data_IF_600539588493
#
_entry.id   IF_600539588493
#
_cell.length_a   1.000
_cell.length_b   1.000
_cell.length_c   1.000
_cell.angle_alpha   90.00
_cell.angle_beta   90.00
_cell.angle_gamma   90.00
#
_symmetry.space_group_name_H-M   'P 1'
#
loop_
_entity.id
_entity.type
_entity.pdbx_description
1 polymer ?
#
# COMPACT_ATOMS: atom_id res chain seq x y z
N UNK A 1 -15.91 -8.35 33.82
CA UNK A 1 -16.03 -6.92 32.50
C UNK A 1 -15.53 -7.96 31.06
N UNK A 2 -16.31 -8.18 30.26
CA UNK A 2 -15.04 -8.86 28.29
C UNK A 2 -14.42 -8.18 28.41
N UNK A 3 -13.47 -8.58 28.11
CA UNK A 3 -11.92 -7.84 27.18
C UNK A 3 -11.97 -6.88 26.36
N UNK A 4 -11.64 -5.88 26.42
CA UNK A 4 -11.77 -4.62 25.30
C UNK A 4 -10.27 -5.19 24.61
N UNK A 5 -10.72 -5.02 23.60
CA UNK A 5 -9.66 -5.32 22.06
C UNK A 5 -9.69 -3.83 21.09
N UNK A 6 -8.73 -3.32 21.23
CA UNK A 6 -8.39 -2.14 20.19
C UNK A 6 -7.64 -2.78 19.01
N UNK A 7 -8.14 -2.31 17.46
CA UNK A 7 -8.02 -2.55 15.98
C UNK A 7 -7.61 -1.33 16.05
N UNK A 8 -6.44 -1.26 14.96
CA UNK A 8 -6.06 0.11 14.23
C UNK A 8 -5.89 -0.20 12.71
N UNK A 9 -6.39 0.86 12.38
CA UNK A 9 -6.68 0.63 10.58
C UNK A 9 -5.41 1.45 10.18
N UNK A 10 -4.40 1.43 9.28
CA UNK A 10 -3.18 2.72 8.69
C UNK A 10 -3.89 2.61 7.79
N UNK A 11 -3.96 4.14 7.52
CA UNK A 11 -4.18 4.83 5.76
C UNK A 11 -2.98 4.39 5.26
N UNK A 12 -2.98 4.42 3.96
CA UNK A 12 -2.03 4.78 2.71
C UNK A 12 -0.90 5.98 3.14
N UNK A 13 -0.96 7.16 3.61
CA UNK A 13 -0.07 8.15 4.25
C UNK A 13 0.38 7.50 5.39
N UNK A 14 0.11 6.46 6.23
CA UNK A 14 1.12 6.24 7.27
C UNK A 14 0.10 6.56 8.50
N UNK A 15 -1.26 7.25 8.13
CA UNK A 15 -1.91 7.72 9.39
C UNK A 15 -3.08 6.48 10.17
N UNK A 16 -2.90 6.56 11.78
CA UNK A 16 -3.64 5.47 11.91
C UNK A 16 -5.20 6.32 12.95
N UNK A 17 -5.86 4.95 12.94
CA UNK A 17 -6.94 5.14 13.59
C UNK A 17 -7.82 3.66 14.08
N UNK A 18 -7.39 4.22 15.82
CA UNK A 18 -7.81 3.07 16.44
C UNK A 18 -9.11 2.65 17.05
N UNK A 19 -10.00 1.30 16.75
CA UNK A 19 -11.14 1.55 17.46
C UNK A 19 -11.24 0.52 18.54
N UNK A 20 -11.56 0.49 19.83
CA UNK A 20 -11.69 -0.16 20.72
C UNK A 20 -13.41 -0.51 20.55
N UNK A 21 -13.32 -2.09 21.00
CA UNK A 21 -15.12 -2.58 20.77
C UNK A 21 -14.64 -3.83 22.04
N UNK A 22 -15.94 -4.59 22.66
CA UNK A 22 -15.69 -5.80 23.58
C UNK A 22 -16.27 -6.77 22.98
N UNK A 23 -17.22 -6.12 22.08
CA UNK A 23 -18.27 -7.51 21.26
C UNK A 23 -18.38 -7.09 20.32
N UNK A 24 -17.78 -6.52 19.27
CA UNK A 24 -17.45 -6.73 17.69
C UNK A 24 -15.97 -6.96 16.92
N UNK A 25 -15.85 -8.14 16.19
CA UNK A 25 -14.35 -8.30 15.51
C UNK A 25 -14.67 -7.91 14.30
N UNK A 26 -13.68 -6.66 14.64
CA UNK A 26 -13.51 -5.76 13.40
C UNK A 26 -12.20 -6.44 12.37
N UNK A 27 -12.29 -6.95 11.16
CA UNK A 27 -11.14 -7.04 10.41
C UNK A 27 -10.76 -6.11 9.13
N UNK A 28 -12.00 -5.49 9.07
CA UNK A 28 -11.68 -4.44 7.92
C UNK A 28 -12.00 -2.65 8.48
N UNK A 29 -10.97 -1.76 8.12
CA UNK A 29 -12.21 -0.19 7.80
C UNK A 29 -12.31 -0.02 6.48
N UNK A 30 -12.96 0.78 6.53
CA UNK A 30 -13.09 1.33 5.10
C UNK A 30 -12.79 3.13 5.80
N UNK A 31 -11.63 3.41 5.27
CA UNK A 31 -10.96 5.01 4.85
C UNK A 31 -11.64 5.88 4.28
N UNK A 32 -11.55 6.88 3.88
CA UNK A 32 -12.08 7.88 3.30
C UNK A 32 -11.25 9.32 3.30
N UNK A 33 -11.00 9.77 2.10
CA UNK A 33 -9.77 10.89 2.05
C UNK A 33 -10.66 11.95 1.32
N UNK A 34 -10.36 12.85 1.40
CA UNK A 34 -10.62 14.40 0.53
C UNK A 34 -9.88 14.43 -1.06
N UNK A 35 -10.38 14.80 -1.93
CA UNK A 35 -9.85 15.18 -3.44
C UNK A 35 -8.51 15.67 -3.23
N UNK A 36 -7.65 14.83 -3.26
CA UNK A 36 -5.99 15.06 -2.85
C UNK A 36 -5.29 13.93 -2.38
N UNK A 37 -6.17 12.65 -1.44
CA UNK A 37 -5.54 11.73 -0.49
C UNK A 37 -4.43 12.23 0.86
N UNK A 38 -4.65 13.40 1.20
CA UNK A 38 -3.72 14.29 2.05
C UNK A 38 -4.79 14.03 3.80
N UNK A 39 -5.77 13.69 3.26
CA UNK A 39 -6.37 13.76 4.64
C UNK A 39 -7.64 12.53 4.87
N UNK A 40 -7.36 11.34 5.71
CA UNK A 40 -7.49 10.53 5.88
C UNK A 40 -9.10 10.16 7.22
N UNK A 41 -9.80 9.51 7.08
CA UNK A 41 -10.41 9.45 7.81
C UNK A 41 -11.22 7.94 8.20
N UNK A 42 -11.43 7.72 9.33
CA UNK A 42 -12.02 6.29 9.04
C UNK A 42 -13.87 6.44 9.30
N UNK A 43 -13.92 5.98 7.92
CA UNK A 43 -15.40 6.29 8.03
C UNK A 43 -16.41 4.59 8.60
N UNK A 44 -15.99 3.91 8.30
CA UNK A 44 -16.63 2.76 8.89
C UNK A 44 -16.16 1.50 9.36
N UNK A 45 -16.18 0.77 9.68
CA UNK A 45 -15.76 -0.74 10.60
C UNK A 45 -16.31 -1.92 10.22
N UNK A 46 -15.82 -2.94 9.80
CA UNK A 46 -16.72 -4.13 9.11
C UNK A 46 -15.77 -5.38 9.22
N UNK A 47 -16.86 -6.66 9.74
CA UNK A 47 -16.63 -7.85 10.44
C UNK A 47 -16.10 -8.88 8.92
N UNK A 48 -15.96 -8.12 7.92
CA UNK A 48 -15.41 -8.73 6.94
C UNK A 48 -14.85 -8.12 5.26
N UNK A 49 -13.93 -7.98 4.53
CA UNK A 49 -13.83 -7.56 3.82
C UNK A 49 -14.57 -6.91 2.81
N UNK A 50 -15.59 -8.16 2.33
CA UNK A 50 -16.59 -7.92 1.23
C UNK A 50 -18.12 -6.85 1.78
N UNK A 51 -17.89 -7.06 3.20
CA UNK A 51 -19.18 -5.91 3.35
C UNK A 51 -18.24 -4.28 3.98
N UNK A 52 -17.03 -4.52 3.96
CA UNK A 52 -16.08 -3.10 3.56
C UNK A 52 -16.38 -2.63 2.55
N UNK A 53 -15.59 -3.71 1.37
CA UNK A 53 -15.94 -2.95 -0.17
C UNK A 53 -17.61 -2.87 -0.37
N UNK A 54 -18.40 -3.59 0.00
CA UNK A 54 -19.77 -3.43 -0.53
C UNK A 54 -20.18 -2.25 -0.05
N UNK A 55 -19.40 -1.41 0.87
CA UNK A 55 -20.07 0.00 1.66
C UNK A 55 -19.24 0.87 1.26
N UNK A 56 -17.78 0.17 0.41
CA UNK A 56 -17.20 1.26 -0.39
C UNK A 56 -17.41 1.61 -1.65
N UNK A 57 -18.88 1.02 -1.98
CA UNK A 57 -19.12 0.80 -3.59
C UNK A 57 -20.40 1.27 -3.21
N UNK A 58 -21.08 1.63 -2.30
CA UNK A 58 -22.04 2.01 -2.06
C UNK A 58 -22.33 3.44 -1.69
N UNK A 59 -22.74 4.01 -2.97
CA UNK A 59 -23.01 5.60 -2.36
C UNK A 59 -22.31 6.36 -3.38
N UNK A 60 -22.94 7.58 -3.70
CA UNK A 60 -22.58 8.91 -5.10
C UNK A 60 -21.74 9.71 -4.08
N UNK A 61 -20.68 9.54 -3.40
CA UNK A 61 -19.52 10.16 -2.91
C UNK A 61 -18.89 10.68 -4.03
N UNK A 62 -18.98 11.24 -5.20
CA UNK A 62 -17.99 11.38 -6.42
C UNK A 62 -16.62 12.20 -5.51
N UNK A 63 -15.76 12.44 -5.67
CA UNK A 63 -14.23 12.30 -5.24
C UNK A 63 -13.65 13.06 -4.01
N UNK A 64 -13.63 11.70 -3.59
CA UNK A 64 -13.30 10.82 -2.20
C UNK A 64 -12.81 9.43 -2.25
N UNK A 65 -10.92 9.62 -2.38
CA UNK A 65 -10.59 8.44 -2.51
C UNK A 65 -11.36 7.25 -1.31
N UNK A 66 -11.58 6.79 -1.57
CA UNK A 66 -11.81 4.99 -1.10
C UNK A 66 -10.82 3.91 -0.37
N UNK A 67 -10.57 3.37 0.92
CA UNK A 67 -9.70 2.39 0.88
C UNK A 67 -10.25 1.64 1.76
N UNK A 68 -10.59 0.30 1.58
CA UNK A 68 -10.34 -0.81 2.57
C UNK A 68 -9.51 -1.50 2.85
N UNK A 69 -9.11 -1.13 4.28
CA UNK A 69 -7.41 -1.83 4.85
C UNK A 69 -8.42 -2.91 6.10
N UNK A 70 -6.96 -4.00 5.96
CA UNK A 70 -7.18 -4.71 7.38
C UNK A 70 -6.97 -4.07 8.55
N UNK A 71 -7.21 -4.25 9.38
CA UNK A 71 -7.09 -3.80 10.65
C UNK A 71 -6.51 -4.73 11.62
N UNK A 72 -5.32 -4.38 12.35
CA UNK A 72 -4.94 -4.82 13.78
C UNK A 72 -5.34 -4.97 14.87
N UNK A 73 -5.19 -5.82 15.72
CA UNK A 73 -5.57 -6.00 16.78
C UNK A 73 -4.10 -5.46 17.47
N UNK A 74 -3.83 -3.91 18.09
CA UNK A 74 -2.59 -3.73 18.77
C UNK A 74 -2.97 -3.47 20.43
N UNK A 75 -3.83 -4.03 21.11
CA UNK A 75 -4.17 -3.55 22.18
C UNK A 75 -5.58 -4.70 22.28
N UNK A 76 -5.14 -5.44 23.57
CA UNK A 76 -6.31 -6.44 24.74
C UNK A 76 -6.51 -5.99 26.09
N UNK A 77 -7.15 -5.53 26.86
CA UNK A 77 -7.53 -4.25 28.05
C UNK A 77 -8.35 -5.88 28.92
N UNK A 78 -7.91 -5.85 29.78
CA UNK A 78 -8.93 -6.42 30.72
C UNK A 78 -8.55 -8.04 31.61
N UNK A 79 -9.76 -8.32 31.85
CA UNK A 79 -9.72 -10.08 32.47
C UNK A 79 -10.31 -10.45 30.94
N UNK A 80 -9.13 -11.77 30.64
CA UNK A 80 -9.83 -12.74 29.44
C UNK A 80 -10.28 -13.88 29.92
N UNK A 81 -11.77 -13.82 29.75
CA UNK A 81 -12.04 -15.53 30.30
C UNK A 81 -11.57 -16.61 29.42
N UNK A 82 -11.05 -17.64 30.14
CA UNK A 82 -10.75 -18.57 29.19
C UNK A 82 -11.83 -19.33 28.19
N UNK A 83 -13.31 -19.23 28.61
CA UNK A 83 -13.85 -18.92 27.04
C UNK A 83 -14.11 -18.33 26.21
N UNK A 84 -13.33 -17.36 26.44
CA UNK A 84 -13.82 -15.84 25.68
C UNK A 84 -12.72 -16.43 24.41
N UNK A 85 -13.04 -16.97 23.60
CA UNK A 85 -12.03 -17.49 22.16
C UNK A 85 -11.54 -16.78 21.43
N UNK A 86 -12.70 -15.43 21.58
CA UNK A 86 -12.27 -14.19 20.24
C UNK A 86 -11.13 -13.23 21.51
N UNK A 87 -11.18 -12.91 22.59
CA UNK A 87 -10.47 -12.11 23.39
C UNK A 87 -8.62 -12.46 23.39
N UNK A 88 -8.88 -14.19 23.63
CA UNK A 88 -7.77 -15.29 23.26
C UNK A 88 -7.38 -15.01 22.08
N UNK A 89 -8.09 -15.40 20.79
CA UNK A 89 -7.32 -14.69 19.48
C UNK A 89 -6.70 -13.45 19.00
N UNK A 90 -7.26 -12.80 19.66
CA UNK A 90 -6.77 -11.26 19.33
C UNK A 90 -5.39 -11.14 20.26
N UNK A 91 -5.71 -11.82 21.39
CA UNK A 91 -4.15 -11.97 22.40
C UNK A 91 -2.93 -12.56 21.95
N UNK A 92 -3.36 -13.59 20.96
CA UNK A 92 -2.54 -14.25 20.42
C UNK A 92 -1.89 -13.92 19.02
N UNK A 93 -2.70 -12.54 18.10
CA UNK A 93 -2.22 -11.86 17.05
C UNK A 93 -1.73 -10.83 17.83
N UNK A 94 -1.86 -10.07 18.28
CA UNK A 94 -1.15 -8.96 19.12
C UNK A 94 0.24 -9.45 19.65
N UNK A 95 0.54 -10.80 20.64
CA UNK A 95 1.57 -11.70 21.04
C UNK A 95 2.26 -12.37 19.42
N UNK A 96 1.71 -12.49 18.61
CA UNK A 96 2.18 -12.71 17.37
C UNK A 96 3.12 -11.30 16.57
N UNK A 97 2.11 -10.48 16.64
CA UNK A 97 3.08 -9.27 15.92
C UNK A 97 3.71 -8.59 16.47
N UNK A 98 3.91 -8.72 17.92
CA UNK A 98 5.08 -8.29 19.12
C UNK A 98 6.46 -9.16 18.75
N UNK A 99 6.23 -10.08 18.22
CA UNK A 99 6.93 -11.39 18.29
C UNK A 99 7.61 -11.23 17.11
N UNK A 100 7.09 -11.25 15.91
CA UNK A 100 7.34 -11.21 14.74
C UNK A 100 8.79 -10.14 14.72
N UNK A 101 9.78 -10.72 13.84
CA UNK A 101 10.91 -10.11 14.33
C UNK A 101 10.42 -9.11 13.13
N UNK A 102 11.09 -7.60 13.69
CA UNK A 102 11.58 -6.54 13.14
C UNK A 102 11.94 -6.98 12.20
N UNK A 103 11.83 -7.03 10.66
CA UNK A 103 12.20 -6.99 9.78
C UNK A 103 12.76 -5.96 9.96
N UNK A 104 13.82 -5.78 9.84
CA UNK A 104 14.94 -4.77 9.35
C UNK A 104 14.76 -4.41 8.49
N UNK A 105 13.85 -2.88 8.53
CA UNK A 105 12.91 -2.25 8.07
C UNK A 105 13.39 -1.83 6.66
N UNK A 106 13.25 -2.97 6.08
CA UNK A 106 13.32 -2.61 4.30
C UNK A 106 13.54 -1.19 4.08
N UNK A 107 14.58 -0.72 4.04
CA UNK A 107 14.70 1.14 4.39
C UNK A 107 13.66 1.51 3.96
N UNK A 108 12.56 2.08 4.34
CA UNK A 108 11.25 2.67 3.52
C UNK A 108 11.84 3.41 2.66
N UNK A 109 10.89 2.99 1.23
CA UNK A 109 11.10 3.63 0.59
C UNK A 109 11.54 5.54 0.53
N UNK A 110 12.78 5.92 0.89
CA UNK A 110 12.59 7.37 0.66
C UNK A 110 11.93 7.73 -0.28
N UNK A 111 10.45 8.62 0.09
CA UNK A 111 10.25 9.07 -1.14
C UNK A 111 11.43 10.86 -1.72
N UNK A 112 11.36 9.59 -3.14
CA UNK A 112 12.78 10.14 -3.34
C UNK A 112 12.56 11.64 -3.82
N UNK A 113 13.16 12.34 -3.02
CA UNK A 113 13.61 13.80 -2.78
C UNK A 113 14.08 13.74 -5.07
N UNK A 114 13.38 15.52 -5.14
CA UNK A 114 13.42 15.61 -6.64
C UNK A 114 14.62 14.84 -6.98
N UNK A 115 14.48 14.16 -7.73
CA UNK A 115 15.94 13.29 -8.25
C UNK A 115 16.37 14.45 -9.13
N UNK A 116 18.42 14.18 -8.61
CA UNK A 116 19.25 15.44 -8.89
C UNK A 116 19.15 15.06 -10.55
N UNK A 117 19.92 15.83 -11.39
CA UNK A 117 19.88 16.20 -12.24
C UNK A 117 21.17 14.74 -13.09
N UNK A 118 22.27 14.51 -12.57
CA UNK A 118 22.82 13.42 -12.55
C UNK A 118 21.72 12.09 -12.17
N UNK A 119 21.07 12.06 -10.88
CA UNK A 119 20.68 10.56 -10.81
C UNK A 119 19.64 10.04 -12.04
N UNK A 120 18.60 11.25 -12.72
CA UNK A 120 18.01 11.12 -13.87
C UNK A 120 18.75 10.81 -15.18
N UNK A 121 19.82 11.23 -15.20
CA UNK A 121 20.71 11.16 -16.48
C UNK A 121 21.52 9.32 -16.26
N UNK A 122 21.68 9.17 -14.97
CA UNK A 122 21.93 7.40 -14.85
C UNK A 122 21.28 6.96 -15.13
N UNK A 123 19.42 7.03 -15.00
CA UNK A 123 18.69 6.08 -15.22
C UNK A 123 18.36 6.19 -16.18
N UNK A 124 18.13 7.04 -16.97
CA UNK A 124 18.29 7.29 -18.21
C UNK A 124 19.17 6.89 -19.24
N UNK A 125 20.38 6.55 -18.74
CA UNK A 125 21.66 5.64 -19.52
C UNK A 125 20.90 3.61 -19.39
N UNK A 126 20.61 3.95 -18.08
CA UNK A 126 19.71 2.24 -18.04
C UNK A 126 18.98 1.54 -18.58
N UNK A 127 18.08 3.12 -19.19
CA UNK A 127 16.74 3.06 -19.93
C UNK A 127 17.02 3.03 -20.98
N UNK A 128 17.61 3.67 -21.85
CA UNK A 128 18.50 3.25 -23.38
C UNK A 128 19.27 1.99 -23.57
N UNK A 129 20.06 1.63 -22.51
CA UNK A 129 20.76 0.04 -22.73
C UNK A 129 19.31 -1.47 -22.57
N UNK A 130 18.95 -0.91 -21.47
CA UNK A 130 17.58 -1.78 -21.95
C UNK A 130 17.18 -1.86 -23.18
N UNK A 131 16.29 -0.56 -23.60
CA UNK A 131 15.44 -0.35 -24.83
C UNK A 131 16.21 -1.13 -25.81
N UNK A 132 17.37 -1.17 -25.82
CA UNK A 132 18.66 -1.54 -26.90
C UNK A 132 18.76 -2.70 -26.95
N UNK A 133 18.58 -3.54 -25.56
CA UNK A 133 18.80 -4.87 -25.60
C UNK A 133 17.57 -5.44 -25.92
N UNK A 134 16.09 -5.08 -25.54
CA UNK A 134 14.82 -5.62 -26.11
C UNK A 134 14.80 -5.31 -27.54
N UNK A 135 15.46 -4.53 -28.03
CA UNK A 135 15.34 -4.70 -29.87
C UNK A 135 15.96 -5.74 -30.28
N UNK A 136 16.92 -6.41 -29.65
CA UNK A 136 17.44 -8.22 -30.11
C UNK A 136 16.35 -9.26 -29.86
N UNK A 137 15.58 -8.85 -29.15
CA UNK A 137 14.14 -9.77 -28.50
C UNK A 137 13.10 -9.52 -29.07
N UNK A 138 12.73 -9.06 -30.34
CA UNK A 138 11.63 -8.49 -31.02
C UNK A 138 10.59 -10.11 -31.17
N UNK A 139 9.30 -9.90 -30.57
CA UNK A 139 8.45 -10.68 -31.05
C UNK A 139 8.14 -10.89 -32.99
N UNK A 140 7.77 -12.20 -33.23
CA UNK A 140 7.55 -12.31 -34.20
C UNK A 140 6.57 -11.79 -35.25
N UNK A 141 6.74 -10.74 -36.33
CA UNK A 141 5.89 -9.80 -36.68
C UNK A 141 6.06 -8.55 -36.62
N UNK A 142 7.01 -8.49 -35.65
CA UNK A 142 7.33 -7.00 -35.70
C UNK A 142 8.20 -6.52 -36.75
N UNK A 143 8.45 -4.93 -37.28
CA UNK A 143 9.24 -4.85 -38.10
C UNK A 143 11.00 -4.23 -37.39
N UNK A 144 12.00 -4.93 -37.18
CA UNK A 144 12.49 -4.86 -36.71
C UNK A 144 13.49 -2.56 -36.78
N UNK A 145 13.13 -2.36 -38.09
CA UNK A 145 13.76 -1.06 -38.28
C UNK A 145 12.03 -0.03 -37.81
N UNK A 146 11.23 -0.51 -38.11
CA UNK A 146 10.12 0.28 -37.70
C UNK A 146 9.95 0.48 -36.07
N UNK A 147 9.98 -0.72 -35.36
CA UNK A 147 10.43 -1.07 -33.52
C UNK A 147 11.89 0.26 -33.31
N UNK A 148 13.08 -0.01 -34.12
CA UNK A 148 13.92 0.94 -34.03
C UNK A 148 13.59 2.25 -33.42
N UNK A 149 13.34 2.60 -34.77
CA UNK A 149 12.90 4.36 -35.10
C UNK A 149 12.01 4.75 -33.81
N UNK A 150 11.04 4.24 -33.62
CA UNK A 150 10.09 4.37 -32.52
C UNK A 150 10.43 4.26 -31.19
N UNK A 151 11.43 3.38 -30.75
CA UNK A 151 12.08 3.56 -29.63
C UNK A 151 13.62 4.40 -29.33
N UNK A 152 13.72 5.23 -30.33
CA UNK A 152 14.96 5.87 -30.42
C UNK A 152 13.81 7.51 -30.49
N UNK A 153 12.81 7.21 -31.20
CA UNK A 153 11.49 8.41 -31.04
C UNK A 153 11.63 8.49 -29.26
N UNK A 154 11.25 7.58 -28.85
CA UNK A 154 10.94 7.73 -27.13
C UNK A 154 11.97 7.79 -26.30
N UNK A 155 13.42 7.32 -26.59
CA UNK A 155 14.37 7.47 -25.94
C UNK A 155 14.92 8.91 -25.97
N UNK A 156 14.57 9.79 -27.01
CA UNK A 156 15.31 11.09 -27.65
C UNK A 156 14.58 11.99 -26.02
N UNK A 157 13.03 11.67 -25.47
CA UNK A 157 12.62 12.50 -24.86
C UNK A 157 13.41 12.23 -22.94
N UNK A 158 14.02 10.87 -23.09
CA UNK A 158 15.43 10.65 -21.59
C UNK A 158 16.19 11.26 -21.63
N UNK A 159 16.76 11.95 -20.68
CA UNK A 159 18.10 12.36 -20.07
C UNK A 159 19.08 11.57 -20.17
N UNK A 160 20.29 11.39 -20.52
CA UNK A 160 21.46 10.32 -20.48
C UNK A 160 22.73 11.12 -20.10
N UNK A 161 23.34 10.59 -19.43
CA UNK A 161 24.55 11.16 -19.45
C UNK A 161 25.35 11.21 -21.13
N UNK A 162 26.29 12.60 -20.76
CA UNK A 162 26.50 12.27 -22.40
C UNK A 162 27.98 11.91 -22.16
N UNK A 163 28.18 10.70 -23.30
CA UNK A 163 29.76 10.24 -23.41
C UNK A 163 30.71 11.12 -23.36
N UNK A 164 31.77 11.35 -22.44
CA UNK A 164 33.04 11.40 -22.60
C UNK A 164 33.87 11.42 -23.70
#
# INVERSE_FOLDING_TARGET
MPARITYTATAPNGETFPRTSATMRYTHALLCADDGADNWGAWSWHKTGAAADKAANNGVVRNSQRKVVPVEVTKVAGKIDPADTFALDAKARLDAAKAAPVAEAAPEPVAAGPMTSEQKQALGTLVHAAARQALADLPAGVDPAEAAAQIDKWLSYIPQAKAS
#
